data_IF_845319350479
#
_entry.id   IF_845319350479
#
_cell.length_a   1.000
_cell.length_b   1.000
_cell.length_c   1.000
_cell.angle_alpha   90.00
_cell.angle_beta   90.00
_cell.angle_gamma   90.00
#
_symmetry.space_group_name_H-M   'P 1'
#
loop_
_entity.id
_entity.type
_entity.pdbx_description
1 polymer ?
#
# COMPACT_ATOMS: atom_id res chain seq x y z
N UNK A 1 12.86 -2.77 -17.89
CA UNK A 1 11.30 -3.33 -17.84
C UNK A 1 11.92 -4.87 -18.64
N UNK A 2 10.44 -5.94 -18.66
CA UNK A 2 10.59 -7.05 -19.34
C UNK A 2 10.68 -6.99 -21.10
N UNK A 3 10.29 -5.45 -21.60
CA UNK A 3 10.50 -5.21 -23.20
C UNK A 3 12.11 -4.57 -23.60
N UNK A 4 13.06 -4.71 -22.76
CA UNK A 4 14.20 -4.27 -23.03
C UNK A 4 14.25 -2.29 -23.19
N UNK A 5 12.97 -1.21 -23.07
CA UNK A 5 13.03 -0.13 -22.52
C UNK A 5 13.89 0.34 -21.66
N UNK A 6 14.72 1.42 -21.65
CA UNK A 6 15.17 1.77 -20.51
C UNK A 6 14.65 2.46 -19.91
N UNK A 7 13.12 3.42 -20.53
CA UNK A 7 12.52 4.20 -19.89
C UNK A 7 10.46 3.51 -19.99
N UNK A 8 10.28 3.89 -18.81
CA UNK A 8 8.65 3.42 -18.58
C UNK A 8 7.66 4.47 -19.70
N UNK A 9 6.76 4.24 -20.40
CA UNK A 9 6.63 5.15 -21.62
C UNK A 9 5.07 4.52 -21.42
N UNK A 10 4.10 5.42 -21.40
CA UNK A 10 2.63 5.12 -21.42
C UNK A 10 1.69 6.16 -22.73
N UNK A 11 0.83 6.03 -23.35
CA UNK A 11 -0.03 6.70 -24.06
C UNK A 11 1.09 7.65 -24.86
N UNK A 12 2.15 7.41 -25.52
CA UNK A 12 3.30 8.11 -26.45
C UNK A 12 4.26 9.12 -25.42
N UNK A 13 4.19 8.95 -23.92
CA UNK A 13 4.45 10.25 -22.87
C UNK A 13 6.09 9.28 -22.79
N UNK A 14 6.81 9.38 -21.90
CA UNK A 14 7.94 8.91 -21.04
C UNK A 14 7.73 9.43 -19.83
N UNK A 15 7.71 7.84 -18.44
CA UNK A 15 7.15 8.55 -17.19
C UNK A 15 8.44 8.53 -16.67
N UNK A 16 8.84 9.60 -16.03
CA UNK A 16 10.39 10.13 -15.29
C UNK A 16 10.39 8.76 -14.23
N UNK A 17 11.32 8.07 -14.30
CA UNK A 17 12.12 7.16 -13.66
C UNK A 17 11.88 6.76 -11.98
N UNK A 18 11.84 8.74 -11.21
CA UNK A 18 11.36 9.06 -10.37
C UNK A 18 9.67 8.95 -9.63
N UNK A 19 8.95 9.15 -10.67
CA UNK A 19 7.83 8.74 -10.44
C UNK A 19 7.66 7.03 -10.27
N UNK A 20 8.03 6.22 -11.10
CA UNK A 20 8.16 4.98 -11.14
C UNK A 20 8.77 4.17 -9.99
N UNK A 21 9.57 4.84 -9.27
CA UNK A 21 10.33 4.70 -8.07
C UNK A 21 9.32 4.95 -6.75
N UNK A 22 8.54 5.89 -7.26
CA UNK A 22 7.89 6.63 -5.93
C UNK A 22 6.33 5.60 -5.82
N UNK A 23 5.70 5.43 -7.07
CA UNK A 23 4.74 4.12 -7.32
C UNK A 23 5.01 3.33 -6.65
N UNK A 24 6.03 2.65 -6.60
CA UNK A 24 6.49 1.22 -6.55
C UNK A 24 6.30 1.23 -4.51
N UNK A 25 7.47 2.33 -3.92
CA UNK A 25 7.19 2.53 -2.97
C UNK A 25 5.78 2.42 -2.12
N UNK A 26 5.00 3.52 -2.52
CA UNK A 26 3.79 3.68 -2.07
C UNK A 26 2.67 2.22 -2.41
N UNK A 27 3.37 1.44 -3.48
CA UNK A 27 2.60 0.43 -3.70
C UNK A 27 2.84 -0.92 -2.16
N UNK A 28 3.94 -0.83 -2.01
CA UNK A 28 4.83 -1.81 -0.99
C UNK A 28 4.15 -0.93 0.25
N UNK A 29 4.54 0.43 0.42
CA UNK A 29 3.57 0.58 2.12
C UNK A 29 2.57 0.16 1.96
N UNK A 30 1.52 0.34 0.52
CA UNK A 30 0.50 -0.14 1.03
C UNK A 30 0.32 -1.85 0.88
N UNK A 31 0.78 -2.26 0.22
CA UNK A 31 1.01 -3.80 0.88
C UNK A 31 1.30 -4.30 1.76
N UNK A 32 2.43 -3.69 2.74
CA UNK A 32 2.72 -3.95 4.34
C UNK A 32 1.55 -3.69 5.20
N UNK A 33 1.00 -2.22 4.72
CA UNK A 33 -0.35 -2.10 5.82
C UNK A 33 -1.67 -2.92 5.26
N UNK A 34 -1.95 -3.41 4.27
CA UNK A 34 -2.65 -4.14 3.90
C UNK A 34 -2.40 -5.62 5.05
N UNK A 35 -1.17 -6.10 5.15
CA UNK A 35 -0.88 -7.24 5.44
C UNK A 35 -1.21 -7.15 7.14
N UNK A 36 -0.54 -5.88 7.47
CA UNK A 36 -0.94 -5.51 9.29
C UNK A 36 -2.41 -5.59 8.90
N UNK A 37 -3.11 -5.25 8.86
CA UNK A 37 -4.54 -5.00 8.73
C UNK A 37 -4.96 -6.69 9.13
N UNK A 38 -5.04 -7.44 7.73
CA UNK A 38 -5.33 -8.80 7.69
C UNK A 38 -5.09 -9.87 9.10
N UNK A 39 -3.65 -9.19 9.45
CA UNK A 39 -3.22 -9.96 10.43
C UNK A 39 -3.91 -9.94 11.55
N UNK A 40 -4.07 -8.45 12.13
CA UNK A 40 -5.06 -8.26 13.51
C UNK A 40 -6.44 -8.56 13.07
N UNK A 41 -7.24 -9.07 11.98
CA UNK A 41 -8.11 -9.00 11.77
C UNK A 41 -8.13 -10.37 11.95
N UNK A 42 -7.20 -11.32 11.53
CA UNK A 42 -7.45 -12.81 12.01
C UNK A 42 -6.68 -13.38 13.41
N UNK A 43 -6.34 -12.28 14.25
CA UNK A 43 -5.86 -13.19 15.08
C UNK A 43 -7.23 -12.48 16.05
N UNK A 44 -8.00 -11.26 15.83
CA UNK A 44 -8.81 -10.84 16.74
C UNK A 44 -10.19 -11.88 16.46
N UNK A 45 -10.32 -12.49 15.54
CA UNK A 45 -11.43 -13.23 14.68
C UNK A 45 -10.79 -14.77 14.33
N UNK A 46 -10.66 -15.78 15.21
CA UNK A 46 -10.44 -17.13 14.70
C UNK A 46 -11.21 -18.16 14.65
N UNK A 47 -12.50 -17.40 14.39
CA UNK A 47 -13.68 -18.41 14.22
C UNK A 47 -14.18 -18.52 12.52
N UNK A 48 -13.52 -17.17 11.97
CA UNK A 48 -14.07 -16.74 10.37
C UNK A 48 -13.43 -17.63 9.13
N UNK A 49 -13.59 -17.33 8.10
CA UNK A 49 -13.14 -18.21 6.85
C UNK A 49 -11.88 -17.40 6.79
N UNK A 50 -10.15 -17.54 6.27
CA UNK A 50 -9.61 -16.54 6.04
C UNK A 50 -9.78 -15.97 5.23
N UNK A 51 -10.45 -16.36 3.73
CA UNK A 51 -10.92 -15.52 2.77
C UNK A 51 -11.79 -14.42 2.59
N UNK A 52 -12.41 -14.92 3.70
CA UNK A 52 -13.49 -13.79 4.05
C UNK A 52 -13.05 -12.49 4.38
N UNK A 53 -11.92 -12.94 5.98
CA UNK A 53 -11.05 -11.54 6.39
C UNK A 53 -10.36 -10.91 5.40
N UNK A 54 -9.78 -11.59 4.27
CA UNK A 54 -8.79 -10.94 3.36
C UNK A 54 -9.73 -10.13 3.08
N UNK A 55 -11.03 -10.76 1.77
CA UNK A 55 -11.86 -10.04 1.06
C UNK A 55 -12.26 -8.26 1.71
N UNK A 56 -13.36 -8.91 3.67
CA UNK A 56 -12.90 -7.58 3.80
C UNK A 56 -11.98 -6.68 4.12
N UNK A 57 -11.10 -6.85 4.39
CA UNK A 57 -9.59 -6.31 4.53
C UNK A 57 -9.02 -5.80 3.32
N UNK A 58 -9.34 -6.31 2.27
CA UNK A 58 -8.62 -5.51 1.20
C UNK A 58 -9.83 -4.66 0.65
N UNK A 59 -11.75 -4.71 0.91
CA UNK A 59 -12.42 -3.98 0.52
C UNK A 59 -12.72 -2.83 1.40
N UNK A 60 -12.19 -2.89 2.69
CA UNK A 60 -12.06 -1.69 3.75
C UNK A 60 -11.18 -0.68 3.14
N UNK A 61 -9.59 -1.40 3.07
CA UNK A 61 -8.85 -0.95 2.29
C UNK A 61 -8.72 0.27 1.25
N UNK A 62 -9.28 -0.52 0.32
CA UNK A 62 -9.64 0.04 -0.85
C UNK A 62 -10.80 1.08 -1.27
N UNK A 63 -11.63 0.96 0.04
CA UNK A 63 -12.85 2.21 0.35
C UNK A 63 -13.92 1.19 -0.69
N UNK A 64 -13.81 -0.22 -0.70
CA UNK A 64 -14.96 -0.72 -1.64
C UNK A 64 -16.21 -0.56 -1.65
N UNK A 65 -16.20 -0.64 0.02
CA UNK A 65 -17.19 -0.52 0.74
C UNK A 65 -18.79 -1.95 0.34
N UNK A 66 -17.33 -3.16 -0.20
CA UNK A 66 -18.27 -4.24 -0.30
C UNK A 66 -18.05 -5.65 0.89
N UNK A 67 -18.73 -6.34 1.04
CA UNK A 67 -18.80 -7.49 2.31
C UNK A 67 -19.05 -8.59 1.87
N UNK A 68 -18.24 -10.02 2.49
CA UNK A 68 -18.84 -11.34 2.79
C UNK A 68 -20.03 -11.51 3.30
N UNK A 69 -20.35 -10.55 4.08
CA UNK A 69 -21.71 -10.31 5.12
C UNK A 69 -21.35 -10.89 6.55
N UNK A 70 -19.54 -10.98 7.22
CA UNK A 70 -18.93 -11.07 8.56
C UNK A 70 -18.93 -9.74 8.55
N UNK A 71 -18.80 -8.39 8.33
CA UNK A 71 -18.69 -7.34 8.76
C UNK A 71 -19.63 -6.95 10.30
N UNK A 72 -21.41 -7.11 10.43
CA UNK A 72 -21.13 -7.08 11.38
C UNK A 72 -20.88 -8.06 12.52
N UNK A 73 -20.82 -9.33 12.66
CA UNK A 73 -20.72 -10.27 13.49
C UNK A 73 -19.39 -9.97 13.99
N UNK A 74 -18.29 -9.20 13.31
CA UNK A 74 -17.00 -8.48 13.78
C UNK A 74 -16.87 -8.40 15.56
N UNK A 75 -15.53 -9.03 16.36
CA UNK A 75 -15.44 -9.02 17.35
C UNK A 75 -15.06 -6.96 17.33
N UNK A 76 -15.25 -6.14 18.58
CA UNK A 76 -15.31 -4.85 18.60
C UNK A 76 -14.14 -4.18 18.70
N UNK A 77 -12.81 -5.29 18.91
CA UNK A 77 -11.58 -5.27 18.17
C UNK A 77 -11.45 -4.86 16.90
N UNK A 78 -12.30 -5.96 16.21
CA UNK A 78 -11.74 -6.05 14.67
C UNK A 78 -12.67 -5.00 14.31
N UNK A 79 -13.58 -4.52 14.70
CA UNK A 79 -14.47 -3.22 13.89
C UNK A 79 -13.81 -2.11 14.09
N UNK A 80 -12.84 -1.98 15.08
CA UNK A 80 -11.48 -0.49 15.03
C UNK A 80 -10.69 -0.83 14.04
N UNK A 81 -10.32 -1.93 14.11
CA UNK A 81 -9.27 -2.09 13.08
C UNK A 81 -9.64 -1.80 11.57
N UNK A 82 -10.70 -2.65 10.92
CA UNK A 82 -11.24 -1.92 10.19
C UNK A 82 -11.85 -0.41 9.84
N UNK A 83 -12.32 0.52 10.69
CA UNK A 83 -12.44 1.74 10.37
C UNK A 83 -11.44 2.52 10.33
N UNK A 84 -10.21 1.97 11.04
CA UNK A 84 -8.85 2.52 10.77
C UNK A 84 -8.17 2.17 9.10
N UNK A 85 -8.51 0.84 9.29
CA UNK A 85 -7.87 0.65 7.48
C UNK A 85 -8.92 1.26 6.67
N UNK A 86 -9.92 1.69 6.67
CA UNK A 86 -10.77 2.77 5.66
C UNK A 86 -10.25 3.95 5.84
N UNK A 87 -10.15 4.62 6.75
CA UNK A 87 -9.86 5.68 7.10
C UNK A 87 -8.15 5.82 6.49
N UNK A 88 -7.64 5.14 6.68
CA UNK A 88 -6.29 5.19 6.07
C UNK A 88 -5.99 4.78 4.53
N UNK A 89 -7.05 3.93 4.24
CA UNK A 89 -7.13 3.46 2.48
C UNK A 89 -7.42 4.68 2.10
N UNK A 90 -8.60 5.88 2.21
CA UNK A 90 -8.82 6.66 2.05
C UNK A 90 -8.17 8.24 1.76
N UNK A 91 -7.37 8.17 3.09
CA UNK A 91 -6.16 9.55 3.24
C UNK A 91 -4.89 8.66 2.70
N UNK A 92 -4.75 7.81 1.84
CA UNK A 92 -3.44 7.24 0.59
C UNK A 92 -3.19 8.14 -0.26
N UNK A 93 -4.31 8.72 -0.85
CA UNK A 93 -3.88 9.30 -1.67
C UNK A 93 -3.55 10.91 -1.31
N UNK A 94 -4.09 11.40 -0.66
CA UNK A 94 -3.55 12.74 0.49
C UNK A 94 -2.29 12.43 0.77
N UNK A 95 -1.51 11.22 1.42
CA UNK A 95 -0.54 11.26 1.82
C UNK A 95 0.15 10.86 0.83
N UNK A 96 0.08 10.59 -0.60
CA UNK A 96 0.69 10.59 -1.74
C UNK A 96 0.80 11.93 -2.39
N UNK A 97 -0.04 12.94 -2.14
CA UNK A 97 -0.02 14.34 -2.81
C UNK A 97 1.12 15.47 -1.83
N UNK A 98 1.30 14.78 -0.62
CA UNK A 98 2.15 15.14 0.36
C UNK A 98 3.69 15.01 0.30
N UNK A 99 3.47 13.83 0.33
CA UNK A 99 4.69 13.14 0.26
C UNK A 99 5.37 13.71 -1.17
N UNK A 100 4.73 13.91 -2.42
CA UNK A 100 5.11 14.03 -3.53
C UNK A 100 5.57 15.53 -3.51
N UNK A 101 5.17 16.53 -2.56
CA UNK A 101 5.04 17.78 -2.54
C UNK A 101 6.84 18.29 -1.47
N UNK A 102 7.01 16.80 -1.06
CA UNK A 102 7.96 17.09 0.22
C UNK A 102 9.55 16.56 -0.43
N UNK A 103 9.60 15.87 -1.72
CA UNK A 103 10.61 15.33 -2.21
C UNK A 103 11.49 16.85 -3.14
N UNK A 104 11.84 17.47 -2.47
CA UNK A 104 12.85 18.56 -3.15
C UNK A 104 14.16 19.03 -2.23
N UNK A 105 14.50 17.81 -1.88
CA UNK A 105 15.87 18.06 -1.15
C UNK A 105 16.67 17.42 -2.00
N UNK A 106 17.59 18.26 -3.09
CA UNK A 106 18.66 18.07 -3.79
C UNK A 106 20.36 17.73 -2.76
N UNK A 107 20.25 17.01 -2.03
CA UNK A 107 21.80 16.59 -1.17
C UNK A 107 22.92 17.34 -2.24
N UNK A 108 23.39 18.47 -1.80
CA UNK A 108 24.78 18.97 -2.63
C UNK A 108 25.86 18.53 -2.17
N UNK A 109 25.71 17.26 -2.10
CA UNK A 109 26.64 16.32 -1.57
C UNK A 109 26.39 14.65 -1.97
N UNK A 110 27.34 14.15 -2.81
CA UNK A 110 26.79 12.63 -2.94
C UNK A 110 27.85 11.58 -2.09
N UNK A 111 27.89 10.62 -1.62
CA UNK A 111 28.51 9.44 -0.89
C UNK A 111 29.13 9.22 -2.25
N UNK A 112 30.49 8.01 -1.59
CA UNK A 112 31.18 6.87 -2.73
C UNK A 112 30.22 6.30 -3.18
N UNK A 113 30.12 5.20 -4.32
CA UNK A 113 29.17 4.14 -4.33
C UNK A 113 30.29 2.82 -4.05
N UNK A 114 29.51 2.35 -3.17
CA UNK A 114 29.80 0.76 -2.61
C UNK A 114 29.18 -0.25 -3.37
N UNK A 115 29.96 -1.22 -4.44
CA UNK A 115 29.34 -2.40 -4.18
C UNK A 115 28.86 -3.53 -3.92
N UNK A 116 27.66 -3.59 -2.81
CA UNK A 116 27.04 -4.73 -2.16
C UNK A 116 26.24 -5.48 -2.76
N UNK A 117 27.61 -6.78 -2.62
CA UNK A 117 26.64 -8.24 -3.30
C UNK A 117 25.76 -8.63 -2.17
N UNK A 118 24.55 -8.43 -2.86
CA UNK A 118 23.48 -9.25 -2.45
C UNK A 118 23.46 -10.40 -2.94
N UNK A 119 23.48 -11.50 -2.13
CA UNK A 119 22.98 -13.13 -2.41
C UNK A 119 22.07 -13.90 -2.75
#
# INVERSE_FOLDING_TARGET
>A
TIRGRAHASAYGREIPDEQVKRALTVGSISLGMLFLVILFLTLSNTTFDFLSLIFESVSAFSTVGLTTGITPDLSEWGHVVLVVAMFVGRIGPFTLVIALAQNSETGRYRYAEEHVTIG
#
